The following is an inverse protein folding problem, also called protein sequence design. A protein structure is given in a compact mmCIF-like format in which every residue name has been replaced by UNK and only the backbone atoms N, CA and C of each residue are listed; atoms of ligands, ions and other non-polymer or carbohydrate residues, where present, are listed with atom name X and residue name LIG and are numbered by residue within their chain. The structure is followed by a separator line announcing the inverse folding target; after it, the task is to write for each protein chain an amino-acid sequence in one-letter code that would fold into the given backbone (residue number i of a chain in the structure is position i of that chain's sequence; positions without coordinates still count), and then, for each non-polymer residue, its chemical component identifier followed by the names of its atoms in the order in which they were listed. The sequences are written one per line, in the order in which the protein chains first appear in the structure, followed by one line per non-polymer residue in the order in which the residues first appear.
data_IF_971626896248
#
_entry.id   IF_971626896248
#
_cell.length_a   1.000
_cell.length_b   1.000
_cell.length_c   1.000
_cell.angle_alpha   90.00
_cell.angle_beta   90.00
_cell.angle_gamma   90.00
#
_symmetry.space_group_name_H-M   'P 1'
#
loop_
_entity.id
_entity.type
_entity.pdbx_description
1 polymer ?
#
# COMPACT_ATOMS: atom_id res chain seq x y z
N UNK A 1 51.29 -13.75 54.29
CA UNK A 1 50.72 -12.55 53.81
C UNK A 1 48.70 -13.14 53.50
N UNK A 2 48.27 -14.02 53.81
CA UNK A 2 47.13 -14.38 53.30
C UNK A 2 46.05 -13.22 52.61
N UNK A 3 47.08 -13.43 51.32
CA UNK A 3 46.45 -12.32 50.55
C UNK A 3 46.50 -10.84 50.07
N UNK A 4 46.77 -10.34 51.64
CA UNK A 4 46.97 -8.97 51.31
C UNK A 4 47.94 -8.06 50.91
N UNK A 5 48.73 -8.70 49.50
CA UNK A 5 49.62 -8.40 49.12
C UNK A 5 48.97 -7.80 47.32
N UNK A 6 49.56 -6.44 46.77
CA UNK A 6 49.34 -6.62 44.87
C UNK A 6 49.34 -7.60 44.13
N UNK A 7 48.84 -8.57 43.35
CA UNK A 7 49.18 -9.14 42.47
C UNK A 7 49.46 -7.94 41.10
N UNK A 8 49.15 -6.57 40.94
CA UNK A 8 49.06 -5.77 39.92
C UNK A 8 50.09 -4.63 40.42
N UNK A 9 51.54 -4.18 39.41
CA UNK A 9 52.40 -2.90 39.65
C UNK A 9 51.85 -1.78 39.86
N UNK A 10 53.03 -1.00 40.81
CA UNK A 10 52.13 0.39 40.73
C UNK A 10 52.01 0.97 40.01
N UNK A 11 50.53 1.98 39.83
CA UNK A 11 49.54 2.36 41.04
C UNK A 11 48.74 1.73 41.71
N UNK A 12 48.69 0.74 41.47
CA UNK A 12 47.63 -0.27 41.65
C UNK A 12 47.78 -1.27 43.21
N UNK A 13 46.52 -0.38 44.27
CA UNK A 13 46.20 -0.75 45.65
C UNK A 13 45.30 -1.80 45.88
N UNK A 14 45.25 -2.73 44.45
CA UNK A 14 44.56 -4.10 44.81
C UNK A 14 45.16 -4.96 45.09
N UNK A 15 44.36 -6.08 46.39
CA UNK A 15 45.18 -6.82 47.29
C UNK A 15 45.11 -8.45 46.39
N UNK A 16 45.63 -9.39 46.32
CA UNK A 16 45.22 -10.34 45.58
C UNK A 16 43.99 -11.08 46.27
N UNK A 17 43.92 -11.31 47.60
CA UNK A 17 42.11 -10.94 48.11
C UNK A 17 40.90 -10.72 47.39
N UNK A 18 41.50 -9.61 47.36
CA UNK A 18 40.08 -8.65 46.57
C UNK A 18 40.12 -9.01 45.13
N UNK A 19 40.88 -9.34 44.10
CA UNK A 19 40.91 -10.05 43.08
C UNK A 19 40.35 -11.14 43.05
N UNK A 20 40.89 -12.31 43.45
CA UNK A 20 39.84 -13.33 43.88
C UNK A 20 38.56 -13.24 44.02
N UNK A 21 38.25 -12.49 44.75
CA UNK A 21 36.01 -12.09 45.21
C UNK A 21 35.84 -11.46 43.62
N UNK A 22 36.75 -10.66 43.28
CA UNK A 22 36.29 -9.96 42.14
C UNK A 22 36.13 -10.67 40.61
N UNK A 23 36.58 -11.86 41.12
CA UNK A 23 36.51 -12.68 39.60
C UNK A 23 35.22 -13.90 39.90
N UNK A 24 35.64 -14.21 41.29
CA UNK A 24 34.09 -15.24 42.08
C UNK A 24 33.10 -14.64 41.98
N UNK A 25 33.00 -13.06 42.08
CA UNK A 25 31.63 -12.52 42.29
C UNK A 25 31.01 -12.29 40.26
N UNK A 26 32.47 -11.99 39.50
CA UNK A 26 31.99 -12.18 38.14
C UNK A 26 31.61 -13.36 37.33
N UNK A 27 32.02 -14.68 38.04
CA UNK A 27 31.18 -15.70 37.71
C UNK A 27 30.08 -15.74 38.28
N UNK A 28 29.57 -15.26 39.28
CA UNK A 28 28.40 -15.59 40.09
C UNK A 28 27.41 -14.90 39.34
N UNK A 29 27.50 -13.40 39.29
CA UNK A 29 26.25 -12.57 38.88
C UNK A 29 26.76 -11.98 37.41
N UNK A 30 27.77 -12.30 36.98
CA UNK A 30 28.29 -11.98 35.44
C UNK A 30 28.72 -10.99 35.00
N UNK A 31 29.12 -10.93 33.99
CA UNK A 31 30.12 -9.42 33.39
C UNK A 31 29.11 -8.27 33.41
N UNK A 32 29.18 -7.46 33.69
CA UNK A 32 28.14 -6.17 33.70
C UNK A 32 27.39 -5.49 34.75
N UNK A 33 27.50 -6.92 35.82
CA UNK A 33 26.18 -6.77 36.51
C UNK A 33 27.30 -6.11 37.73
N UNK A 34 27.95 -4.82 37.45
CA UNK A 34 29.00 -3.88 38.68
C UNK A 34 28.31 -4.14 39.84
N UNK A 35 26.98 -3.23 40.22
CA UNK A 35 26.41 -3.54 41.36
C UNK A 35 26.43 -4.42 42.26
N UNK A 36 26.09 -5.53 41.38
CA UNK A 36 26.12 -6.88 42.23
C UNK A 36 27.55 -6.88 42.75
N UNK A 37 28.24 -7.41 41.67
CA UNK A 37 29.81 -7.76 42.08
C UNK A 37 30.11 -6.66 42.86
N UNK A 38 29.78 -5.50 43.22
CA UNK A 38 30.68 -4.72 43.97
C UNK A 38 30.19 -4.97 45.26
N UNK A 39 28.88 -5.38 45.69
CA UNK A 39 28.98 -5.57 47.32
C UNK A 39 29.26 -7.02 47.76
N UNK A 40 30.38 -8.09 46.81
CA UNK A 40 31.29 -8.56 47.51
C UNK A 40 32.61 -7.99 47.80
N UNK A 41 32.38 -6.58 47.42
CA UNK A 41 34.03 -5.52 47.57
C UNK A 41 33.23 -4.91 48.74
N UNK A 42 33.95 -4.69 49.88
CA UNK A 42 32.96 -3.34 50.72
C UNK A 42 33.67 -2.22 50.47
N UNK A 43 34.97 -2.27 49.81
CA UNK A 43 35.95 -1.00 50.27
C UNK A 43 36.05 -0.84 48.61
N UNK A 44 35.28 -0.92 47.71
CA UNK A 44 35.62 -0.80 46.46
C UNK A 44 34.02 0.10 45.63
N UNK A 45 33.98 0.73 44.92
CA UNK A 45 32.84 1.04 44.17
C UNK A 45 32.74 0.37 43.25
N UNK A 46 31.02 0.71 42.79
CA UNK A 46 30.80 0.16 41.23
C UNK A 46 31.82 -0.08 39.76
N UNK A 47 31.95 1.34 40.02
CA UNK A 47 32.43 2.04 39.08
C UNK A 47 34.01 1.87 38.87
N UNK A 48 34.92 1.75 40.39
CA UNK A 48 36.17 1.01 40.49
C UNK A 48 36.56 -0.14 40.17
N UNK A 49 35.08 -1.08 40.27
CA UNK A 49 35.31 -2.41 40.46
C UNK A 49 34.92 -2.77 38.88
N UNK A 50 34.14 -1.84 37.84
CA UNK A 50 34.53 -2.17 36.95
C UNK A 50 35.63 -1.89 35.82
N UNK A 51 36.35 -0.55 36.03
CA UNK A 51 37.13 0.31 35.55
C UNK A 51 38.35 -0.97 35.88
N UNK A 52 38.79 -1.46 36.85
CA UNK A 52 39.89 -2.12 37.32
C UNK A 52 39.60 -3.38 36.45
N UNK A 53 38.80 -4.10 36.63
CA UNK A 53 38.19 -5.53 35.53
C UNK A 53 38.28 -5.16 33.79
N UNK A 54 38.16 -4.07 33.71
CA UNK A 54 38.38 -3.93 32.22
C UNK A 54 39.60 -3.55 32.08
N UNK A 55 40.63 -2.58 32.51
CA UNK A 55 41.69 -2.06 32.70
C UNK A 55 42.84 -3.68 32.94
N UNK A 56 42.90 -4.34 33.62
CA UNK A 56 43.94 -5.75 34.09
C UNK A 56 43.25 -7.12 33.18
N UNK A 57 42.31 -7.35 33.14
CA UNK A 57 41.41 -8.49 32.51
C UNK A 57 40.55 -8.80 31.31
N UNK A 58 40.50 -7.40 30.81
CA UNK A 58 40.13 -7.56 29.40
C UNK A 58 40.58 -6.89 28.43
N UNK A 59 41.76 -5.02 28.42
CA UNK A 59 42.26 -4.73 28.04
C UNK A 59 43.91 -4.59 28.30
N UNK A 60 44.15 -5.34 29.23
CA UNK A 60 45.35 -5.09 29.92
C UNK A 60 45.90 -6.67 29.51
N UNK A 61 47.08 -7.06 30.36
CA UNK A 61 47.98 -8.01 29.84
C UNK A 61 47.37 -9.49 29.86
N UNK A 62 46.62 -9.57 31.06
CA UNK A 62 46.03 -10.51 30.80
C UNK A 62 44.66 -10.90 29.93
N UNK A 63 43.70 -9.80 29.77
CA UNK A 63 43.29 -10.06 28.58
C UNK A 63 43.89 -9.83 27.39
N UNK A 64 44.87 -9.57 26.65
CA UNK A 64 45.39 -9.82 25.95
C UNK A 64 46.13 -11.48 25.31
N UNK A 65 46.17 -11.90 26.34
CA UNK A 65 46.85 -13.34 26.35
C UNK A 65 45.96 -14.24 26.43
N UNK A 66 44.85 -13.89 26.98
CA UNK A 66 43.70 -14.78 27.40
C UNK A 66 42.30 -14.59 26.18
N UNK A 67 42.39 -13.22 25.68
CA UNK A 67 41.35 -12.97 25.02
C UNK A 67 41.89 -12.73 23.33
N UNK A 68 42.66 -13.19 22.46
CA UNK A 68 42.53 -12.41 21.38
C UNK A 68 41.90 -11.52 20.59
N UNK A 69 42.33 -10.20 20.85
CA UNK A 69 41.83 -9.20 19.87
C UNK A 69 41.52 -9.49 18.27
N UNK A 70 42.75 -10.56 17.82
CA UNK A 70 42.37 -10.83 16.43
C UNK A 70 41.38 -11.88 16.24
N UNK A 71 40.86 -11.88 16.88
CA UNK A 71 39.53 -12.62 16.73
C UNK A 71 38.70 -11.89 15.61
N UNK A 72 39.28 -11.83 13.94
CA UNK A 72 38.68 -11.50 13.21
C UNK A 72 36.94 -12.12 13.26
N UNK A 73 36.44 -11.01 13.78
CA UNK A 73 34.56 -11.04 13.46
C UNK A 73 34.37 -11.06 12.36
N UNK A 74 34.69 -12.31 11.58
CA UNK A 74 33.75 -12.76 10.73
C UNK A 74 33.37 -14.04 10.71
N UNK A 75 32.38 -13.39 12.33
CA UNK A 75 31.13 -14.33 12.07
C UNK A 75 29.91 -13.85 10.87
N UNK A 76 30.70 -14.92 9.80
CA UNK A 76 29.43 -15.18 8.56
C UNK A 76 27.94 -15.31 9.38
N UNK A 77 27.25 -14.02 9.49
CA UNK A 77 25.93 -14.59 9.67
C UNK A 77 24.92 -14.68 8.42
N UNK A 78 24.71 -16.41 8.74
CA UNK A 78 24.32 -17.07 7.89
C UNK A 78 23.10 -17.14 7.48
N UNK A 79 22.12 -16.04 8.57
CA UNK A 79 20.72 -15.69 9.24
C UNK A 79 20.47 -14.79 7.72
N UNK A 80 21.44 -13.79 7.51
CA UNK A 80 20.94 -12.68 6.48
C UNK A 80 20.99 -13.38 4.82
N UNK A 81 19.72 -13.30 4.23
CA UNK A 81 19.08 -13.66 3.12
C UNK A 81 20.11 -12.74 2.05
N UNK A 82 20.11 -12.72 0.84
CA UNK A 82 21.17 -12.29 -0.34
C UNK A 82 20.78 -10.70 -0.80
N UNK A 83 19.56 -10.32 -0.22
CA UNK A 83 19.04 -8.70 -0.14
C UNK A 83 19.37 -7.87 1.39
N UNK A 84 20.39 -8.75 2.03
CA UNK A 84 20.70 -7.49 3.42
C UNK A 84 19.78 -8.10 4.61
N UNK A 85 20.29 -7.89 5.47
CA UNK A 85 19.74 -7.99 6.87
C UNK A 85 18.18 -7.23 7.20
N UNK A 86 17.60 -8.31 7.66
CA UNK A 86 16.56 -7.91 8.03
C UNK A 86 15.88 -6.67 9.27
N UNK A 87 16.80 -6.78 10.51
CA UNK A 87 16.98 -5.63 10.95
C UNK A 87 18.50 -5.46 10.87
N UNK A 88 18.64 -4.35 11.90
CA UNK A 88 19.69 -3.66 11.79
C UNK A 88 20.76 -4.39 12.45
N UNK A 89 21.82 -4.52 11.61
CA UNK A 89 23.03 -5.41 12.35
C UNK A 89 24.14 -4.36 13.09
N UNK A 90 25.05 -4.39 13.94
CA UNK A 90 26.24 -3.75 13.96
C UNK A 90 26.99 -3.63 12.64
N UNK A 91 27.08 -4.11 11.51
CA UNK A 91 27.41 -3.47 9.96
C UNK A 91 26.65 -2.68 9.55
N UNK A 92 25.33 -2.56 9.49
CA UNK A 92 24.21 -1.68 8.95
C UNK A 92 23.18 -1.22 9.87
N UNK A 93 23.49 -0.28 10.84
CA UNK A 93 22.67 0.62 11.22
C UNK A 93 21.92 1.43 10.45
N UNK A 94 19.96 1.24 11.42
CA UNK A 94 19.03 2.08 10.24
C UNK A 94 19.26 3.20 10.51
N UNK A 95 18.71 3.93 9.44
CA UNK A 95 18.42 5.55 9.15
C UNK A 95 17.41 6.04 10.76
N UNK A 96 17.73 6.69 11.08
CA UNK A 96 16.76 7.57 12.27
C UNK A 96 15.60 7.42 11.42
N UNK A 97 14.34 7.30 12.04
CA UNK A 97 12.85 7.63 11.31
C UNK A 97 12.28 8.79 12.41
N UNK A 98 12.15 10.06 12.12
CA UNK A 98 10.88 10.54 13.05
C UNK A 98 9.97 10.32 13.03
N UNK A 99 9.70 9.45 13.84
CA UNK A 99 8.60 8.66 14.42
C UNK A 99 8.49 9.80 16.06
N UNK A 100 7.03 9.67 16.03
CA UNK A 100 6.60 10.31 17.72
C UNK A 100 6.28 9.42 18.84
N UNK A 101 6.31 8.98 20.33
CA UNK A 101 6.17 8.61 20.61
C UNK A 101 5.22 8.05 20.57
N UNK A 102 3.83 8.89 20.17
CA UNK A 102 2.27 8.48 20.00
C UNK A 102 2.16 7.53 18.82
N UNK A 103 3.08 7.78 17.87
CA UNK A 103 2.87 7.48 16.33
C UNK A 103 3.75 6.46 16.49
N UNK A 104 4.64 5.64 16.94
CA UNK A 104 5.18 4.36 17.73
C UNK A 104 4.10 3.52 18.41
N UNK A 105 3.78 4.05 19.68
CA UNK A 105 2.91 3.29 20.04
C UNK A 105 1.24 2.84 19.49
N UNK A 106 1.05 3.44 18.40
CA UNK A 106 0.07 3.45 17.49
C UNK A 106 0.42 2.44 16.31
N UNK A 107 1.67 1.99 16.18
CA UNK A 107 2.13 1.64 14.81
C UNK A 107 2.76 0.13 15.52
N UNK A 108 3.30 0.06 16.83
CA UNK A 108 4.27 -0.90 17.55
C UNK A 108 5.31 -1.29 17.15
N UNK A 109 5.98 -0.04 16.07
CA UNK A 109 6.93 0.22 15.87
C UNK A 109 7.98 -0.13 16.73
N UNK A 110 9.11 -0.69 16.61
CA UNK A 110 10.32 -0.51 17.20
C UNK A 110 12.17 0.14 16.13
N UNK A 111 12.02 1.28 16.29
CA UNK A 111 13.09 2.35 15.39
C UNK A 111 14.42 1.47 15.33
N UNK A 112 15.08 1.75 16.55
CA UNK A 112 15.84 0.95 16.82
C UNK A 112 16.83 -0.93 16.17
N UNK A 113 15.26 -1.48 15.91
CA UNK A 113 15.23 -2.88 15.54
C UNK A 113 14.65 -2.98 14.37
N UNK A 114 14.13 -1.87 13.36
CA UNK A 114 13.52 -1.87 12.31
C UNK A 114 12.35 -3.10 12.21
N UNK A 115 11.67 -3.00 13.05
CA UNK A 115 10.42 -4.12 13.50
C UNK A 115 9.40 -3.47 14.42
N UNK A 116 8.27 -4.79 14.27
CA UNK A 116 6.98 -5.04 14.59
C UNK A 116 7.26 -5.47 16.13
N UNK A 117 6.16 -4.58 17.19
CA UNK A 117 5.64 -5.26 18.53
C UNK A 117 4.81 -6.89 17.77
N UNK A 118 4.06 -6.24 16.57
CA UNK A 118 2.93 -7.85 16.27
C UNK A 118 3.30 -7.78 14.60
N UNK A 119 4.13 -8.95 14.37
CA UNK A 119 4.35 -8.83 12.42
C UNK A 119 3.18 -9.65 12.26
N UNK A 120 3.07 -9.65 10.61
CA UNK A 120 2.23 -9.99 9.86
C UNK A 120 2.57 -11.55 9.96
N UNK A 121 1.08 -12.10 10.09
CA UNK A 121 1.30 -13.71 10.94
C UNK A 121 1.85 -14.37 12.22
N UNK A 122 1.47 -13.51 12.86
CA UNK A 122 2.43 -13.44 14.09
C UNK A 122 2.24 -14.72 14.75
N UNK A 123 1.66 -15.90 14.14
CA UNK A 123 1.35 -16.80 14.82
C UNK A 123 2.51 -18.17 13.89
N UNK A 124 2.98 -18.02 13.44
CA UNK A 124 3.19 -18.52 11.91
C UNK A 124 4.58 -19.44 12.93
N UNK A 125 4.90 -19.68 13.36
CA UNK A 125 5.93 -20.35 14.36
C UNK A 125 5.28 -20.93 15.46
N UNK A 126 3.91 -20.76 15.75
CA UNK A 126 3.19 -22.06 16.22
C UNK A 126 3.11 -23.10 15.44
N UNK A 127 3.65 -23.40 13.53
CA UNK A 127 3.73 -24.68 13.27
C UNK A 127 5.10 -25.39 13.11
N UNK A 128 5.84 -24.76 13.71
CA UNK A 128 7.52 -25.35 14.47
C UNK A 128 7.56 -25.70 15.71
N UNK A 129 6.52 -25.08 17.29
CA UNK A 129 6.47 -25.07 17.85
C UNK A 129 6.51 -26.55 18.69
N UNK A 130 6.11 -27.28 18.25
CA UNK A 130 5.92 -28.98 18.38
C UNK A 130 6.84 -29.89 18.21
N UNK A 131 7.47 -29.25 17.07
CA UNK A 131 8.67 -30.05 16.48
C UNK A 131 9.55 -30.13 17.29
N UNK A 132 10.01 -31.91 17.34
CA UNK A 132 11.16 -32.18 17.98
C UNK A 132 11.99 -32.96 17.09
N UNK A 133 13.44 -33.23 17.71
CA UNK A 133 14.43 -33.76 16.30
C UNK A 133 14.43 -34.91 17.49
N UNK A 134 14.62 -36.39 16.78
CA UNK A 134 14.94 -37.56 17.40
C UNK A 134 15.07 -38.58 16.19
N UNK A 135 14.79 -39.90 17.33
CA UNK A 135 14.84 -41.08 15.96
C UNK A 135 13.80 -41.24 14.96
N UNK A 136 13.33 -40.78 14.09
CA UNK A 136 12.49 -40.60 13.18
C UNK A 136 12.45 -41.82 11.62
N UNK A 137 11.61 -42.43 11.84
CA UNK A 137 11.26 -43.03 10.46
C UNK A 137 11.25 -41.47 9.30
N UNK A 138 11.29 -42.67 7.90
CA UNK A 138 11.53 -41.54 6.50
C UNK A 138 9.85 -40.63 6.57
N UNK A 139 8.70 -41.13 7.06
CA UNK A 139 7.43 -40.52 7.01
C UNK A 139 7.43 -39.48 7.38
N UNK A 140 7.56 -39.68 9.14
CA UNK A 140 7.86 -37.97 9.83
C UNK A 140 8.98 -37.80 10.02
N UNK A 141 9.87 -37.59 9.08
CA UNK A 141 11.19 -36.63 8.92
C UNK A 141 10.11 -36.11 7.71
N UNK A 142 9.57 -36.79 6.37
CA UNK A 142 8.79 -35.93 5.74
C UNK A 142 8.22 -34.81 5.82
N UNK A 143 7.05 -35.56 7.15
CA UNK A 143 6.23 -34.68 7.74
C UNK A 143 6.63 -33.44 8.15
N UNK A 144 7.91 -33.61 9.07
CA UNK A 144 8.18 -32.98 9.41
C UNK A 144 9.22 -30.95 8.60
N UNK A 145 9.59 -31.73 7.46
CA UNK A 145 10.16 -31.25 6.53
C UNK A 145 8.90 -30.37 5.93
N UNK A 146 7.90 -30.95 5.78
CA UNK A 146 6.93 -30.18 4.77
C UNK A 146 6.25 -29.03 6.23
N UNK A 147 6.05 -29.32 7.38
CA UNK A 147 5.75 -28.33 8.52
C UNK A 147 6.73 -26.90 8.34
N UNK A 148 8.38 -27.37 8.24
CA UNK A 148 9.13 -26.33 7.97
C UNK A 148 8.82 -25.47 6.66
N UNK A 149 8.99 -26.47 5.64
CA UNK A 149 8.66 -25.85 4.36
C UNK A 149 7.31 -24.51 4.06
N UNK A 150 6.13 -24.98 5.03
CA UNK A 150 5.17 -24.03 5.30
C UNK A 150 5.46 -23.08 5.69
N UNK A 151 6.50 -23.35 7.09
CA UNK A 151 6.87 -22.39 8.19
C UNK A 151 7.35 -21.44 7.01
N UNK A 152 8.10 -21.71 6.66
CA UNK A 152 9.11 -20.93 5.71
C UNK A 152 8.29 -20.35 4.63
N UNK A 153 7.94 -20.71 3.94
CA UNK A 153 6.51 -19.98 3.26
C UNK A 153 6.27 -18.59 3.81
N UNK A 154 5.42 -18.61 4.80
CA UNK A 154 4.91 -17.74 5.63
C UNK A 154 6.18 -16.54 6.01
N UNK A 155 7.59 -17.10 6.36
CA UNK A 155 8.23 -16.02 6.83
C UNK A 155 8.60 -15.41 5.57
N UNK A 156 8.70 -16.07 4.48
CA UNK A 156 9.16 -15.55 3.32
C UNK A 156 8.12 -13.95 2.48
N UNK A 157 7.04 -14.69 2.89
CA UNK A 157 5.79 -13.45 2.95
C UNK A 157 5.47 -12.34 4.12
N UNK A 158 6.06 -13.21 5.49
CA UNK A 158 6.63 -11.50 5.68
C UNK A 158 7.29 -10.63 5.67
N UNK A 159 8.53 -11.39 5.32
CA UNK A 159 9.90 -10.73 4.75
C UNK A 159 9.54 -9.77 3.53
N UNK A 160 8.74 -10.09 2.90
CA UNK A 160 8.09 -9.75 1.25
C UNK A 160 7.45 -8.00 1.71
N UNK A 161 6.79 -8.41 2.65
CA UNK A 161 5.86 -7.44 3.24
C UNK A 161 6.76 -6.06 4.36
N UNK A 162 7.59 -6.72 4.61
CA UNK A 162 8.59 -6.07 5.79
C UNK A 162 9.48 -4.52 4.03
N UNK A 163 9.99 -5.44 3.61
CA UNK A 163 10.66 -4.96 2.00
C UNK A 163 9.92 -4.25 1.14
N UNK A 164 8.23 -4.22 0.99
CA UNK A 164 7.62 -3.42 0.50
C UNK A 164 7.04 -1.94 1.32
N UNK A 165 7.14 -2.16 2.45
CA UNK A 165 6.98 -0.89 3.62
C UNK A 165 8.38 -0.37 3.53
N UNK A 166 9.45 -0.86 3.57
CA UNK A 166 10.35 -0.12 3.35
C UNK A 166 10.69 0.61 1.94
N UNK A 167 10.85 -0.13 0.39
CA UNK A 167 10.58 0.17 -0.39
C UNK A 167 10.16 1.14 -0.80
N UNK A 168 8.76 1.55 -0.54
CA UNK A 168 7.45 2.27 -0.77
C UNK A 168 7.73 3.56 0.24
N UNK A 169 8.18 3.45 1.25
CA UNK A 169 8.82 4.08 2.56
C UNK A 169 7.52 4.55 3.51
N UNK A 170 6.71 3.52 3.62
CA UNK A 170 5.12 3.55 4.09
C UNK A 170 5.11 4.27 5.45
N UNK A 171 6.74 4.09 5.94
CA UNK A 171 6.36 4.89 7.59
C UNK A 171 6.22 6.24 7.25
N UNK A 172 7.41 6.54 6.67
CA UNK A 172 7.70 8.10 6.62
C UNK A 172 6.25 8.72 6.03
N UNK A 173 5.88 7.78 5.25
CA UNK A 173 4.65 8.89 4.53
C UNK A 173 3.40 8.96 5.88
N UNK A 174 3.39 7.61 6.23
CA UNK A 174 2.53 7.81 7.59
C UNK A 174 2.69 9.06 8.64
N UNK A 175 3.79 8.85 9.09
CA UNK A 175 4.73 9.70 10.03
C UNK A 175 4.21 11.24 9.48
N UNK A 176 4.26 11.61 7.92
CA UNK A 176 4.49 13.42 7.49
C UNK A 176 2.69 13.22 7.27
N UNK A 177 2.13 12.25 7.03
CA UNK A 177 0.63 12.34 6.94
C UNK A 177 -0.40 13.68 7.74
N UNK A 178 0.02 13.70 8.79
CA UNK A 178 -0.30 14.36 10.16
C UNK A 178 0.48 15.66 10.12
N UNK A 179 1.57 15.60 9.89
CA UNK A 179 2.08 16.97 9.63
C UNK A 179 1.59 18.22 8.44
N UNK A 180 1.32 19.60 9.04
CA UNK A 180 0.65 20.26 8.23
C UNK A 180 2.08 20.69 6.59
N UNK A 181 1.33 20.02 5.40
CA UNK A 181 3.08 20.32 4.53
C UNK A 181 2.83 21.76 4.12
N UNK A 182 3.76 22.36 4.48
CA UNK A 182 4.53 23.85 4.35
C UNK A 182 4.03 24.06 2.95
N UNK A 183 3.07 24.61 3.13
CA UNK A 183 2.24 24.97 1.26
C UNK A 183 3.77 25.39 0.60
N UNK A 184 3.54 25.03 -0.49
CA UNK A 184 4.08 26.05 -1.36
C UNK A 184 2.76 27.24 -1.82
N UNK A 185 3.61 28.21 -1.54
CA UNK A 185 3.28 29.46 -1.80
C UNK A 185 3.32 29.44 -3.34
N UNK A 186 2.31 29.50 -3.72
CA UNK A 186 2.05 29.87 -5.29
C UNK A 186 0.83 28.82 -5.92
N UNK A 187 -0.03 29.56 -6.21
CA UNK A 187 -0.79 29.09 -7.49
C UNK A 187 -2.12 28.81 -7.73
N UNK A 188 -3.60 29.08 -7.62
CA UNK A 188 -4.72 28.41 -8.75
C UNK A 188 -5.24 27.66 -8.10
N UNK A 189 -7.12 28.30 -7.98
CA UNK A 189 -8.04 27.40 -8.05
C UNK A 189 -8.49 26.20 -8.91
N UNK A 190 -7.29 26.00 -9.99
CA UNK A 190 -8.38 25.42 -11.41
C UNK A 190 -7.68 24.56 -11.04
N UNK A 191 -6.70 23.56 -10.27
CA UNK A 191 -6.10 22.48 -9.78
C UNK A 191 -6.76 21.15 -9.30
N UNK A 192 -7.88 21.59 -8.61
CA UNK A 192 -8.61 20.54 -7.70
C UNK A 192 -8.87 19.74 -8.45
N UNK A 193 -9.59 19.30 -9.70
CA UNK A 193 -10.11 18.50 -10.21
C UNK A 193 -9.37 17.19 -10.79
N UNK A 194 -8.14 17.91 -11.31
CA UNK A 194 -7.16 17.13 -11.83
C UNK A 194 -6.44 16.51 -11.07
N UNK A 195 -5.99 17.03 -9.31
CA UNK A 195 -5.10 16.60 -8.15
C UNK A 195 -6.23 15.49 -8.15
N UNK A 196 -7.62 15.18 -7.63
CA UNK A 196 -8.79 13.93 -7.59
C UNK A 196 -8.27 13.05 -8.55
N UNK A 197 -8.34 13.47 -9.67
CA UNK A 197 -8.83 12.15 -10.58
C UNK A 197 -6.85 12.08 -10.71
N UNK A 198 -5.81 12.62 -10.51
CA UNK A 198 -4.79 11.86 -10.00
C UNK A 198 -4.50 10.84 -9.21
N UNK A 199 -5.28 11.35 -7.85
CA UNK A 199 -5.09 10.58 -6.32
C UNK A 199 -6.07 9.11 -7.24
N UNK A 200 -7.10 9.49 -7.48
CA UNK A 200 -7.91 7.85 -8.15
C UNK A 200 -7.01 7.78 -9.19
N UNK A 201 -7.11 7.54 -10.25
CA UNK A 201 -5.41 7.13 -10.63
C UNK A 201 -4.40 6.51 -9.59
N UNK A 202 -3.94 6.83 -8.86
CA UNK A 202 -2.47 6.55 -8.29
C UNK A 202 -3.44 5.21 -6.90
N UNK A 203 -4.96 5.40 -6.70
CA UNK A 203 -5.30 4.43 -5.89
C UNK A 203 -5.53 3.44 -7.01
N UNK A 204 -5.92 3.23 -7.93
CA UNK A 204 -6.14 1.78 -8.94
C UNK A 204 -4.53 1.55 -9.31
N UNK A 205 -3.61 2.18 -9.62
CA UNK A 205 -2.81 1.56 -10.07
C UNK A 205 -1.81 1.04 -8.69
N UNK A 206 -2.30 1.21 -6.97
CA UNK A 206 -1.57 0.62 -6.06
C UNK A 206 -1.41 -0.94 -5.75
N UNK A 207 -2.37 -1.51 -6.99
CA UNK A 207 -2.42 -2.93 -7.24
C UNK A 207 -0.94 -3.43 -7.77
N UNK A 208 -0.61 -3.19 -8.28
CA UNK A 208 0.70 -2.86 -9.05
C UNK A 208 2.07 -2.85 -8.25
N UNK A 209 1.67 -2.13 -6.81
CA UNK A 209 2.73 -1.64 -6.19
C UNK A 209 3.40 -3.02 -5.56
N UNK A 210 2.77 -4.52 -5.49
CA UNK A 210 2.79 -5.76 -5.18
C UNK A 210 4.61 -6.55 -6.53
N UNK A 211 4.64 -5.45 -7.41
CA UNK A 211 4.71 -6.67 -8.54
C UNK A 211 6.01 -5.62 -9.28
N UNK A 212 6.17 -4.30 -8.55
CA UNK A 212 6.77 -2.98 -9.18
C UNK A 212 8.07 -2.21 -8.13
N UNK A 213 8.95 -2.34 -8.16
CA UNK A 213 9.72 -1.53 -6.85
C UNK A 213 9.01 0.19 -6.63
N UNK A 214 9.45 0.96 -5.71
CA UNK A 214 8.81 2.03 -5.39
C UNK A 214 9.22 2.92 -6.62
N UNK A 215 10.26 2.69 -7.45
CA UNK A 215 10.78 3.99 -8.48
C UNK A 215 10.15 3.46 -9.92
N UNK A 216 10.14 2.19 -10.14
CA UNK A 216 9.09 1.72 -11.36
C UNK A 216 7.55 2.48 -11.04
N UNK A 217 7.14 2.20 -9.98
CA UNK A 217 5.90 2.40 -9.96
C UNK A 217 5.76 4.09 -9.89
N UNK A 218 6.43 4.79 -9.55
CA UNK A 218 6.48 6.36 -9.73
C UNK A 218 6.62 6.69 -11.39
N UNK A 219 7.28 6.10 -11.62
CA UNK A 219 7.92 5.68 -13.35
C UNK A 219 6.48 5.53 -14.21
N UNK A 220 6.03 4.38 -13.34
CA UNK A 220 4.84 4.26 -14.32
C UNK A 220 3.45 5.23 -14.45
N UNK A 221 2.63 6.10 -12.98
CA UNK A 221 2.38 7.03 -12.88
C UNK A 221 3.09 7.90 -13.82
N UNK A 222 3.73 8.19 -13.82
CA UNK A 222 4.42 9.72 -14.91
C UNK A 222 4.31 9.75 -16.03
N UNK A 223 4.47 7.68 -16.42
CA UNK A 223 4.29 7.84 -17.68
C UNK A 223 2.63 7.77 -18.79
N UNK A 224 1.89 7.61 -17.64
CA UNK A 224 0.03 7.30 -17.20
C UNK A 224 -0.24 9.07 -17.97
N UNK A 225 0.29 9.66 -17.07
CA UNK A 225 0.46 10.85 -16.46
C UNK A 225 0.25 12.12 -18.44
N UNK A 226 1.92 11.44 -18.47
CA UNK A 226 2.46 12.25 -19.68
C UNK A 226 1.44 11.42 -21.13
N UNK A 227 1.25 10.30 -21.13
CA UNK A 227 0.49 9.63 -22.09
C UNK A 227 -0.60 10.33 -22.30
N UNK A 228 -1.44 10.62 -21.43
CA UNK A 228 -2.79 11.14 -21.17
C UNK A 228 -2.71 12.77 -21.54
N UNK A 229 -1.66 13.68 -21.48
CA UNK A 229 -1.40 15.12 -21.71
C UNK A 229 -1.12 14.79 -23.10
N UNK A 230 0.04 13.86 -23.63
CA UNK A 230 0.16 13.82 -25.54
C UNK A 230 -0.91 13.73 -26.31
N UNK A 231 -2.06 12.68 -25.76
CA UNK A 231 -3.39 12.41 -25.98
C UNK A 231 -4.21 13.48 -26.56
N UNK A 232 -4.29 14.43 -25.28
CA UNK A 232 -4.69 15.59 -25.15
C UNK A 232 -4.00 16.83 -26.38
N UNK A 233 -3.27 16.87 -26.16
CA UNK A 233 -2.34 17.53 -27.04
C UNK A 233 -2.51 17.65 -28.81
N UNK A 234 -2.37 16.36 -28.99
CA UNK A 234 -2.90 15.23 -30.86
C UNK A 234 -4.46 15.90 -29.98
N UNK A 235 -5.51 15.66 -29.92
CA UNK A 235 -6.65 15.86 -29.52
C UNK A 235 -6.98 17.40 -30.26
N UNK A 236 -6.03 18.10 -29.53
CA UNK A 236 -5.94 19.82 -29.56
C UNK A 236 -5.16 20.09 -30.84
N UNK A 237 -4.28 19.58 -31.59
CA UNK A 237 -3.38 19.59 -32.89
C UNK A 237 -4.32 19.41 -33.77
N UNK A 238 -4.85 18.00 -33.54
CA UNK A 238 -5.84 17.78 -34.77
C UNK A 238 -7.44 18.48 -34.93
N UNK A 239 -7.83 19.34 -33.71
CA UNK A 239 -8.98 20.62 -33.76
C UNK A 239 -7.96 21.51 -34.98
N UNK A 240 -6.95 21.98 -34.21
CA UNK A 240 -6.62 22.91 -34.87
C UNK A 240 -6.40 23.15 -36.59
N UNK A 241 -5.63 21.88 -36.83
CA UNK A 241 -6.02 21.73 -38.24
C UNK A 241 -7.03 21.36 -38.98
N UNK A 242 -8.17 21.13 -38.90
CA UNK A 242 -9.43 20.69 -39.14
C UNK A 242 -10.48 22.13 -39.08
N UNK A 243 -9.89 23.12 -38.50
CA UNK A 243 -10.46 24.82 -38.63
C UNK A 243 -9.46 25.26 -39.38
N UNK A 244 -8.27 24.72 -40.17
CA UNK A 244 -7.92 25.15 -41.03
C UNK A 244 -5.93 26.05 -40.47
N UNK A 245 -6.18 25.43 -39.30
CA UNK A 245 -5.19 26.42 -38.54
C UNK A 245 -3.58 25.52 -38.43
N UNK A 246 -2.49 25.88 -39.34
CA UNK A 246 -1.72 25.27 -39.73
C UNK A 246 -0.31 25.49 -39.25
N UNK A 247 -0.49 26.64 -38.22
CA UNK A 247 1.09 27.11 -38.09
C UNK A 247 1.01 27.56 -36.48
N UNK A 248 1.50 26.82 -35.89
CA UNK A 248 1.60 26.77 -34.13
C UNK A 248 1.16 28.06 -33.78
N UNK A 249 1.59 29.39 -34.23
CA UNK A 249 1.64 30.77 -33.66
C UNK A 249 0.61 31.30 -33.53
N UNK A 250 -0.20 30.60 -34.27
CA UNK A 250 -1.76 31.21 -34.40
C UNK A 250 -2.94 30.61 -33.97
N UNK A 251 -2.38 29.39 -32.83
CA UNK A 251 -3.57 28.87 -32.18
C UNK A 251 -3.88 29.28 -31.09
N UNK A 252 -3.03 30.11 -30.04
CA UNK A 252 -3.46 30.94 -29.13
C UNK A 252 -4.57 32.13 -29.69
N UNK A 253 -4.60 32.85 -30.92
CA UNK A 253 -5.57 33.85 -31.43
C UNK A 253 -6.75 32.71 -31.49
N UNK A 254 -6.98 31.86 -32.09
CA UNK A 254 -8.05 30.91 -32.51
C UNK A 254 -9.06 30.45 -31.23
N UNK A 255 -7.19 30.00 -30.55
CA UNK A 255 -8.23 29.49 -29.17
C UNK A 255 -9.29 30.97 -27.85
N UNK A 256 -8.39 31.85 -28.40
CA UNK A 256 -8.98 33.10 -27.58
C UNK A 256 -10.16 33.78 -28.35
N UNK A 257 -10.37 33.54 -29.63
CA UNK A 257 -11.40 33.72 -30.30
C UNK A 257 -12.48 32.59 -30.35
N UNK A 258 -12.48 31.56 -30.23
CA UNK A 258 -13.36 30.43 -30.05
C UNK A 258 -13.85 30.62 -28.81
N UNK A 259 -12.53 30.55 -27.35
CA UNK A 259 -13.54 30.88 -26.20
C UNK A 259 -14.30 31.55 -26.03
N UNK A 260 -14.02 33.70 -26.28
CA UNK A 260 -15.10 34.39 -26.51
C UNK A 260 -16.21 34.08 -27.56
N UNK A 261 -16.69 33.50 -28.93
CA UNK A 261 -17.40 32.42 -29.50
C UNK A 261 -18.53 31.75 -28.77
N UNK A 262 -17.82 30.94 -27.95
CA UNK A 262 -18.03 29.96 -26.55
C UNK A 262 -19.11 30.64 -25.61
N UNK A 263 -18.54 31.59 -24.74
CA UNK A 263 -19.20 32.43 -23.67
C UNK A 263 -20.03 33.16 -24.31
N UNK A 264 -19.97 33.68 -25.40
CA UNK A 264 -21.15 34.63 -26.28
C UNK A 264 -22.45 33.31 -26.35
N UNK A 265 -22.11 32.25 -27.30
CA UNK A 265 -23.31 32.06 -26.89
C UNK A 265 -23.66 31.10 -25.87
N UNK A 266 -23.39 30.61 -24.23
CA UNK A 266 -23.81 30.81 -23.66
C UNK A 266 -24.34 31.56 -22.78
N UNK A 267 -23.79 33.38 -23.01
CA UNK A 267 -24.74 33.93 -22.44
C UNK A 267 -26.20 34.10 -23.41
N UNK A 268 -26.40 34.08 -24.16
CA UNK A 268 -27.47 33.70 -25.36
C UNK A 268 -27.76 32.44 -25.00
N UNK A 269 -27.93 31.55 -23.94
CA UNK A 269 -28.18 30.44 -23.99
C UNK A 269 -28.93 30.11 -22.20
N UNK A 270 -28.09 31.29 -21.92
CA UNK A 270 -28.99 31.78 -20.29
C UNK A 270 -29.62 32.69 -20.49
N UNK A 271 -29.65 34.25 -21.28
CA UNK A 271 -30.77 34.96 -21.70
C UNK A 271 -32.02 34.54 -22.84
N UNK A 272 -32.08 33.25 -22.84
CA UNK A 272 -32.97 33.12 -24.18
C UNK A 272 -34.59 32.60 -22.61
N UNK A 273 -35.82 33.29 -23.03
CA UNK A 273 -36.80 32.98 -22.30
C UNK A 273 -37.33 31.57 -22.57
N UNK A 274 -37.63 30.53 -21.67
CA UNK A 274 -38.10 29.51 -22.25
C UNK A 274 -39.68 29.65 -22.86
N UNK A 275 -39.94 30.04 -23.76
CA UNK A 275 -41.13 30.33 -24.23
C UNK A 275 -41.26 29.29 -25.60
N UNK A 276 -42.07 28.77 -25.94
CA UNK A 276 -42.40 27.63 -27.02
C UNK A 276 -42.70 28.21 -28.71
N UNK A 277 -42.26 27.25 -29.67
CA UNK A 277 -43.31 26.84 -30.63
C UNK A 277 -42.52 26.16 -31.96
N UNK A 278 -43.53 24.95 -32.16
CA UNK A 278 -43.38 24.16 -32.90
C UNK A 278 -42.61 24.82 -34.48
N UNK A 279 -42.06 24.18 -35.32
CA UNK A 279 -42.18 24.22 -36.74
C UNK A 279 -40.98 22.74 -37.13
N UNK A 280 -41.80 22.05 -37.76
CA UNK A 280 -40.79 21.27 -38.72
C UNK A 280 -41.21 21.48 -40.05
N UNK A 281 -39.71 21.27 -40.48
CA UNK A 281 -39.55 21.47 -41.99
C UNK A 281 -40.10 20.16 -42.49
N UNK A 282 -40.92 20.34 -43.33
CA UNK A 282 -41.03 19.97 -44.81
C UNK A 282 -39.96 19.34 -45.48
N UNK A 283 -40.07 18.10 -45.91
CA UNK A 283 -38.58 17.28 -46.95
C UNK A 283 -38.82 18.14 -48.29
N UNK A 284 -37.68 18.28 -48.95
CA UNK A 284 -37.51 18.09 -50.02
C UNK A 284 -36.08 17.10 -50.66
N UNK A 285 -36.68 16.11 -51.11
CA UNK A 285 -35.73 15.20 -52.08
C UNK A 285 -34.60 15.55 -53.19
N UNK A 286 -33.33 15.09 -53.01
CA UNK A 286 -32.53 14.85 -53.72
C UNK A 286 -31.86 13.71 -53.20
N UNK A 287 -32.38 12.59 -54.52
CA UNK A 287 -31.09 11.47 -55.22
C UNK A 287 -30.10 11.69 -55.92
N UNK A 288 -29.09 11.11 -55.26
CA UNK A 288 -28.03 10.47 -56.21
C UNK A 288 -26.81 9.84 -55.41
N UNK A 289 -26.78 8.59 -55.88
CA UNK A 289 -25.57 7.88 -56.21
C UNK A 289 -24.44 7.49 -55.05
N UNK A 290 -24.02 6.15 -54.44
CA UNK A 290 -23.34 5.67 -54.28
C UNK A 290 -21.68 5.41 -55.17
N UNK A 291 -20.46 5.50 -54.84
CA UNK A 291 -19.49 4.75 -55.24
C UNK A 291 -18.33 4.47 -54.15
N UNK A 292 -17.87 2.79 -53.76
CA UNK A 292 -17.38 2.32 -53.06
C UNK A 292 -15.76 2.66 -53.15
N UNK A 293 -14.78 2.14 -51.51
CA UNK A 293 -13.87 1.81 -51.56
C UNK A 293 -12.90 2.75 -50.68
N UNK A 294 -12.47 2.34 -49.78
CA UNK A 294 -11.98 1.22 -48.97
C UNK A 294 -11.22 1.33 -47.86
N UNK A 295 -11.08 0.22 -47.02
CA UNK A 295 -10.55 -0.31 -45.92
C UNK A 295 -9.71 1.14 -44.77
N UNK A 296 -9.20 1.10 -43.84
CA UNK A 296 -9.05 0.12 -43.01
C UNK A 296 -8.98 1.05 -41.17
N UNK A 297 -9.27 0.02 -40.43
CA UNK A 297 -8.51 0.46 -39.38
C UNK A 297 -9.21 1.21 -38.34
N UNK A 298 -10.26 0.69 -37.19
CA UNK A 298 -9.80 0.62 -35.49
C UNK A 298 -9.97 2.35 -34.92
N UNK A 299 -10.75 2.95 -34.80
CA UNK A 299 -10.55 3.40 -33.36
C UNK A 299 -11.76 4.01 -33.37
N UNK A 300 -12.56 3.83 -31.98
CA UNK A 300 -13.54 4.87 -31.65
C UNK A 300 -14.47 4.41 -30.02
N UNK A 301 -13.70 5.08 -29.26
CA UNK A 301 -14.20 5.69 -27.40
C UNK A 301 -15.58 6.10 -28.04
N UNK A 302 -16.32 6.08 -27.34
CA UNK A 302 -17.61 6.73 -26.78
C UNK A 302 -17.48 7.94 -26.64
N UNK A 303 -18.15 8.62 -27.29
CA UNK A 303 -18.67 10.26 -27.38
C UNK A 303 -20.25 10.41 -27.12
N UNK A 304 -20.54 10.42 -25.87
CA UNK A 304 -21.89 11.21 -25.01
C UNK A 304 -22.70 11.81 -26.05
N UNK A 305 -23.21 12.38 -26.58
CA UNK A 305 -24.65 12.92 -26.55
C UNK A 305 -25.94 11.94 -26.76
N UNK A 306 -26.26 12.10 -25.89
CA UNK A 306 -28.28 11.72 -25.16
C UNK A 306 -29.37 12.33 -26.17
N UNK A 307 -29.13 11.80 -27.07
CA UNK A 307 -30.85 12.08 -27.43
C UNK A 307 -31.82 10.52 -27.38
N UNK A 308 -33.18 10.99 -26.80
CA UNK A 308 -33.86 10.18 -25.98
C UNK A 308 -34.79 9.08 -27.14
N UNK A 309 -34.46 7.46 -27.66
CA UNK A 309 -34.64 6.79 -28.16
C UNK A 309 -34.49 5.73 -27.17
N UNK A 310 -35.92 4.80 -27.31
CA UNK A 310 -35.70 3.87 -25.89
C UNK A 310 -35.18 2.76 -27.62
N UNK A 311 -33.97 2.38 -27.66
CA UNK A 311 -32.92 1.04 -28.26
C UNK A 311 -32.83 0.26 -27.06
N UNK A 312 -33.57 -1.01 -27.07
CA UNK A 312 -33.62 -1.81 -26.30
C UNK A 312 -31.58 -2.46 -26.35
N UNK A 313 -30.80 -1.95 -25.22
CA UNK A 313 -29.75 -2.29 -25.41
C UNK A 313 -29.60 -3.93 -25.78
N UNK A 314 -29.00 -3.92 -26.39
CA UNK A 314 -28.84 -5.59 -25.83
C UNK A 314 -28.12 -6.67 -25.23
N UNK A 315 -28.26 -7.36 -23.86
CA UNK A 315 -27.46 -7.26 -22.98
C UNK A 315 -26.76 -9.07 -23.08
N UNK A 316 -27.73 -9.50 -23.72
CA UNK A 316 -27.01 -10.60 -24.43
C UNK A 316 -25.46 -10.90 -24.30
N UNK A 317 -25.01 -9.99 -24.81
CA UNK A 317 -23.25 -9.75 -25.44
C UNK A 317 -22.46 -9.47 -24.54
N UNK A 318 -22.89 -9.03 -23.18
CA UNK A 318 -22.66 -8.57 -21.73
C UNK A 318 -21.46 -9.68 -20.96
N UNK A 319 -20.79 -9.27 -20.25
CA UNK A 319 -19.76 -10.05 -19.36
C UNK A 319 -20.91 -10.29 -18.17
N UNK A 320 -21.07 -11.33 -17.72
CA UNK A 320 -21.72 -12.05 -16.86
C UNK A 320 -22.79 -11.94 -17.11
N UNK A 321 -23.85 -12.15 -18.16
CA UNK A 321 -25.16 -12.24 -19.01
C UNK A 321 -25.88 -13.93 -18.47
N UNK A 322 -24.71 -14.61 -18.64
CA UNK A 322 -24.79 -16.15 -18.75
C UNK A 322 -25.04 -16.82 -17.16
N UNK A 323 -24.29 -15.79 -16.08
CA UNK A 323 -24.59 -15.75 -14.55
C UNK A 323 -26.04 -15.84 -14.59
N UNK A 324 -26.50 -14.64 -14.98
CA UNK A 324 -28.07 -14.44 -14.43
C UNK A 324 -29.05 -15.70 -14.80
N UNK A 325 -30.26 -15.96 -14.32
CA UNK A 325 -31.19 -16.96 -14.31
C UNK A 325 -32.43 -15.59 -15.78
N UNK A 326 -33.16 -16.78 -16.15
CA UNK A 326 -34.29 -16.29 -17.39
C UNK A 326 -35.04 -15.28 -16.27
N UNK A 327 -35.55 -15.60 -15.25
CA UNK A 327 -35.76 -14.09 -14.74
C UNK A 327 -35.81 -13.01 -14.29
N UNK A 328 -33.97 -13.02 -14.19
CA UNK A 328 -32.68 -11.79 -13.86
C UNK A 328 -32.33 -11.18 -15.36
N UNK A 329 -32.40 -12.33 -16.31
CA UNK A 329 -31.77 -11.78 -17.67
C UNK A 329 -33.51 -10.89 -18.14
N UNK A 330 -34.34 -11.06 -18.01
CA UNK A 330 -35.54 -10.61 -18.47
C UNK A 330 -35.54 -9.43 -17.76
N UNK A 331 -35.60 -9.31 -16.09
CA UNK A 331 -35.98 -8.07 -15.57
C UNK A 331 -34.42 -6.71 -16.15
N UNK A 332 -32.89 -6.93 -15.97
CA UNK A 332 -31.78 -6.63 -16.51
C UNK A 332 -32.51 -5.86 -18.06
N UNK A 333 -33.06 -6.69 -18.96
CA UNK A 333 -33.55 -6.16 -20.09
C UNK A 333 -34.34 -5.02 -20.24
N UNK A 334 -35.55 -5.47 -19.37
CA UNK A 334 -36.69 -4.35 -19.05
C UNK A 334 -36.03 -2.78 -18.21
N UNK A 335 -34.72 -3.14 -17.66
CA UNK A 335 -34.69 -1.70 -17.03
C UNK A 335 -33.49 -1.06 -17.91
N UNK A 336 -32.71 -1.60 -18.70
CA UNK A 336 -31.75 -1.45 -19.51
C UNK A 336 -30.45 -1.43 -18.72
N UNK A 337 -30.02 -2.20 -17.76
CA UNK A 337 -29.61 -2.40 -17.07
C UNK A 337 -28.33 -3.16 -17.00
N UNK A 338 -26.67 -3.19 -17.44
CA UNK A 338 -25.80 -4.49 -17.40
C UNK A 338 -25.65 -5.86 -16.39
N UNK A 339 -25.67 -6.97 -16.70
CA UNK A 339 -25.66 -7.82 -16.08
C UNK A 339 -24.71 -7.78 -14.75
N UNK A 340 -23.30 -7.24 -15.25
CA UNK A 340 -22.61 -6.91 -14.26
C UNK A 340 -23.15 -5.66 -13.32
N UNK A 341 -23.45 -4.86 -13.56
CA UNK A 341 -24.08 -3.63 -12.62
C UNK A 341 -25.37 -4.39 -11.73
N UNK A 342 -26.06 -5.13 -12.52
CA UNK A 342 -27.09 -6.23 -11.54
C UNK A 342 -26.44 -6.78 -10.52
N UNK A 343 -25.36 -8.08 -10.88
CA UNK A 343 -24.61 -8.59 -10.28
C UNK A 343 -23.98 -7.41 -9.05
N UNK A 344 -23.27 -6.57 -8.88
CA UNK A 344 -22.61 -6.30 -8.31
C UNK A 344 -23.88 -5.58 -7.04
N UNK A 345 -25.15 -4.84 -7.61
CA UNK A 345 -26.27 -4.61 -6.85
C UNK A 345 -26.75 -5.80 -5.80
N UNK A 346 -26.82 -7.40 -6.35
CA UNK A 346 -27.17 -8.07 -5.94
C UNK A 346 -26.68 -8.69 -4.88
N UNK A 347 -25.23 -8.67 -4.97
CA UNK A 347 -24.16 -9.45 -3.82
C UNK A 347 -24.07 -8.42 -2.82
N UNK A 348 -23.84 -6.80 -3.36
CA UNK A 348 -24.05 -6.07 -1.60
C UNK A 348 -25.58 -5.94 -1.19
N UNK A 349 -26.70 -6.39 -1.75
CA UNK A 349 -27.67 -6.16 -0.92
C UNK A 349 -28.18 -8.03 0.00
N UNK A 350 -27.68 -8.86 -0.70
CA UNK A 350 -27.54 -9.99 0.00
C UNK A 350 -26.69 -10.50 1.12
N UNK A 351 -25.12 -9.86 0.33
CA UNK A 351 -24.14 -9.47 1.63
C UNK A 351 -24.40 -8.66 3.12
N UNK A 352 -24.91 -7.27 2.69
CA UNK A 352 -25.95 -6.65 4.09
C UNK A 352 -26.94 -7.72 4.50
N UNK A 353 -27.84 -8.09 3.97
CA UNK A 353 -29.08 -9.45 4.56
C UNK A 353 -28.64 -10.59 5.49
N UNK A 354 -27.26 -11.03 4.76
CA UNK A 354 -26.70 -12.07 5.56
C UNK A 354 -26.07 -11.51 7.21
N UNK A 355 -25.65 -10.24 6.38
CA UNK A 355 -25.04 -9.74 7.70
C UNK A 355 -26.03 -9.26 9.17
N UNK A 356 -26.93 -9.08 8.92
CA UNK A 356 -28.64 -8.29 9.37
C UNK A 356 -29.06 -9.70 10.36
N UNK A 357 -28.82 -11.03 9.64
CA UNK A 357 -29.54 -12.16 9.93
C UNK A 357 -28.11 -12.72 11.24
N UNK A 358 -27.10 -11.88 11.53
CA UNK A 358 -26.49 -12.39 12.20
C UNK A 358 -26.34 -11.51 13.40
N UNK A 359 -27.21 -10.55 13.28
CA UNK A 359 -27.25 -9.43 14.49
C UNK A 359 -26.55 -8.20 14.36
N UNK A 360 -25.83 -7.71 13.01
CA UNK A 360 -24.95 -6.43 12.61
C UNK A 360 -26.21 -5.58 12.24
N UNK A 361 -25.70 -4.01 13.18
CA UNK A 361 -26.48 -3.25 12.82
C UNK A 361 -25.98 -2.21 11.47
N UNK A 362 -25.16 -2.55 10.58
CA UNK A 362 -25.20 -1.45 9.61
C UNK A 362 -25.92 -1.00 8.98
N UNK A 363 -26.24 0.42 8.80
CA UNK A 363 -27.24 1.45 7.29
C UNK A 363 -26.66 0.80 6.64
N UNK A 364 -27.63 0.22 5.63
CA UNK A 364 -27.85 -0.13 4.22
C UNK A 364 -27.21 1.12 3.65
N UNK A 365 -26.03 1.24 3.01
CA UNK A 365 -25.87 1.96 1.59
C UNK A 365 -26.01 1.21 0.12
N UNK A 366 -27.09 2.10 -0.82
CA UNK A 366 -27.02 1.38 -1.87
C UNK A 366 -26.27 1.21 -2.72
N UNK A 367 -25.54 0.67 -3.74
CA UNK A 367 -24.63 1.31 -5.05
C UNK A 367 -24.38 2.10 -5.40
N UNK A 368 -23.60 3.07 -5.98
CA UNK A 368 -23.70 4.05 -6.55
C UNK A 368 -23.41 3.60 -7.84
N UNK A 369 -24.69 4.20 -8.85
CA UNK A 369 -24.59 4.33 -10.40
C UNK A 369 -26.20 3.63 -10.77
N UNK A 370 -27.28 2.93 -10.10
CA UNK A 370 -28.12 3.09 -10.14
C UNK A 370 -28.80 4.03 -9.49
N UNK A 371 -30.36 4.21 -10.26
CA UNK A 371 -31.56 5.24 -10.38
C UNK A 371 -32.37 4.77 -8.97
N UNK A 372 -33.15 5.29 -7.89
CA UNK A 372 -33.80 5.10 -7.31
C UNK A 372 -35.20 4.15 -7.73
N UNK A 373 -35.55 4.09 -8.91
CA UNK A 373 -36.80 3.09 -9.63
C UNK A 373 -36.32 2.01 -9.90
N UNK A 374 -34.81 1.91 -10.14
CA UNK A 374 -34.00 1.01 -10.91
C UNK A 374 -34.27 -0.49 -9.33
N UNK A 375 -33.00 0.65 -8.34
CA UNK A 375 -32.83 0.07 -6.83
C UNK A 375 -34.61 -0.76 -6.47
N UNK A 376 -35.62 0.05 -6.54
CA UNK A 376 -36.72 0.11 -6.02
C UNK A 376 -37.23 -1.89 -6.76
N UNK A 377 -37.31 -1.19 -8.14
CA UNK A 377 -37.71 -2.48 -8.80
C UNK A 377 -36.49 -4.22 -8.83
N UNK A 378 -35.44 -4.04 -8.58
CA UNK A 378 -34.86 -5.02 -8.20
C UNK A 378 -34.60 -5.54 -6.75
N UNK A 379 -34.90 -4.71 -5.89
CA UNK A 379 -35.20 -4.92 -4.37
C UNK A 379 -36.97 -5.87 -4.11
N UNK A 380 -37.94 -5.36 -5.05
CA UNK A 380 -39.08 -6.20 -5.57
C UNK A 380 -38.92 -7.64 -5.88
N UNK A 381 -37.92 -7.63 -6.62
CA UNK A 381 -37.20 -8.95 -7.39
C UNK A 381 -36.82 -9.58 -6.31
N UNK A 382 -36.07 -9.25 -5.40
CA UNK A 382 -35.59 -10.20 -4.45
C UNK A 382 -36.86 -10.55 -3.08
N UNK A 383 -37.24 -9.61 -2.81
CA UNK A 383 -38.45 -10.23 -1.83
C UNK A 383 -39.25 -11.30 -2.49
N UNK A 384 -39.80 -10.99 -3.81
CA UNK A 384 -40.73 -11.99 -4.59
C UNK A 384 -40.11 -13.19 -5.03
N UNK A 385 -38.59 -13.35 -4.61
CA UNK A 385 -37.92 -14.61 -4.89
C UNK A 385 -37.56 -15.11 -3.49
N UNK A 386 -38.21 -14.16 -2.82
CA UNK A 386 -37.36 -14.51 -0.95
C UNK A 386 -36.29 -14.46 -0.46
N UNK A 387 -35.38 -13.48 -1.38
CA UNK A 387 -33.96 -13.64 -0.78
C UNK A 387 -33.64 -12.55 0.20
N UNK A 388 -34.81 -11.38 0.78
CA UNK A 388 -34.96 -10.63 1.51
C UNK A 388 -35.51 -10.31 2.06
N UNK A 389 -36.41 -9.93 3.16
CA UNK A 389 -37.78 -9.74 3.85
C UNK A 389 -38.08 -8.42 3.00
N UNK A 390 -39.32 -8.92 3.05
CA UNK A 390 -40.49 -7.50 2.14
C UNK A 390 -40.42 -6.71 3.40
N UNK A 391 -40.27 -5.51 2.94
CA UNK A 391 -39.98 -4.20 3.94
C UNK A 391 -41.86 -3.46 3.63
#
# INVERSE_FOLDING_TARGET
DCGNFPIFGAPCNWKAKEELVLLEAIEQYGFGNWEDVSQCLPSRSSEEVQEHYNNHYIVGNIGRATWSTEVSTQIKDHTVPEGGPLSPSLSSPVAPVDITPSEQQELGYMPCRDDYEREYDNEAESLISQLSVGEEDELETALKLAQVDMYSRRLRERMRRKALVRDYRLLEQFCHAGRPKASPVGGGRSKRSTREADRELQEKMRIFCQFQSAAEHEQLLENLEREKELKARIKELLRYRRNGITKLDECSEFDVARHRREKRKEVKKKSAPASSVHKKPISTASKKYEEKGGVDTILNEQGDTREDSKEATDITSLPGYELLSDKEKKLCQSLGISPACYITFKTVVLKDQAQRQKGSIAKFRSPAGLDKSHCRRILNHFANSGWISAN
#
